data_IF_364671241622
#
_entry.id   IF_364671241622
#
_cell.length_a   1.000
_cell.length_b   1.000
_cell.length_c   1.000
_cell.angle_alpha   90.00
_cell.angle_beta   90.00
_cell.angle_gamma   90.00
#
_symmetry.space_group_name_H-M   'P 1'
#
loop_
_entity.id
_entity.type
_entity.pdbx_description
1 polymer ?
#
# COMPACT_ATOMS: atom_id res chain seq x y z
N UNK A 1 15.87 -39.64 6.34
CA UNK A 1 15.56 -38.01 7.02
C UNK A 1 14.37 -37.33 6.52
N UNK A 2 13.60 -36.88 7.59
CA UNK A 2 12.59 -36.51 6.63
C UNK A 2 12.49 -35.17 7.41
N UNK A 3 12.72 -34.07 5.82
CA UNK A 3 11.96 -32.52 6.10
C UNK A 3 10.72 -32.67 5.66
N UNK A 4 10.30 -32.53 6.95
CA UNK A 4 8.44 -32.19 7.27
C UNK A 4 8.92 -31.12 7.77
N UNK A 5 8.12 -29.89 6.67
CA UNK A 5 7.64 -28.75 7.42
C UNK A 5 8.77 -27.83 6.33
N UNK A 6 7.83 -26.97 5.39
CA UNK A 6 7.87 -25.90 5.29
C UNK A 6 7.08 -25.64 3.82
N UNK A 7 5.85 -26.26 3.68
CA UNK A 7 5.50 -25.86 2.43
C UNK A 7 3.71 -25.65 2.34
N UNK A 8 3.61 -24.62 3.61
CA UNK A 8 1.94 -24.42 3.83
C UNK A 8 2.17 -23.00 3.98
N UNK A 9 2.98 -21.88 3.97
CA UNK A 9 2.80 -20.49 3.96
C UNK A 9 2.82 -19.83 2.43
N UNK A 10 2.85 -20.71 1.40
CA UNK A 10 2.92 -20.31 0.19
C UNK A 10 1.14 -20.50 -0.25
N UNK A 11 -0.03 -20.40 0.36
CA UNK A 11 -0.89 -20.37 -0.19
C UNK A 11 -1.96 -19.35 -0.71
N UNK A 12 -0.92 -17.99 -0.06
CA UNK A 12 -1.81 -16.76 0.48
C UNK A 12 -0.94 -15.33 -0.45
N UNK A 13 0.28 -16.03 -0.83
CA UNK A 13 0.92 -15.01 -1.62
C UNK A 13 1.69 -14.89 -2.71
N UNK A 14 0.30 -15.80 -3.58
CA UNK A 14 0.71 -16.10 -5.11
C UNK A 14 0.45 -14.67 -5.60
N UNK A 15 0.24 -13.77 -4.59
CA UNK A 15 -0.11 -12.18 -5.61
C UNK A 15 1.14 -11.60 -6.22
N UNK A 16 2.66 -11.77 -6.12
CA UNK A 16 3.54 -10.91 -6.34
C UNK A 16 3.74 -10.84 -7.88
N UNK A 17 3.44 -12.05 -8.41
CA UNK A 17 3.44 -11.60 -10.05
C UNK A 17 2.20 -10.81 -10.87
N UNK A 18 0.99 -11.15 -9.76
CA UNK A 18 0.05 -10.43 -10.19
C UNK A 18 0.29 -8.98 -9.62
N UNK A 19 1.04 -8.58 -8.99
CA UNK A 19 1.16 -7.29 -8.55
C UNK A 19 2.05 -6.68 -9.32
N UNK A 20 2.97 -7.06 -9.75
CA UNK A 20 3.91 -6.41 -10.56
C UNK A 20 3.16 -5.93 -12.11
N UNK A 21 2.30 -7.38 -12.39
CA UNK A 21 1.22 -6.94 -13.66
C UNK A 21 0.20 -5.74 -13.90
N UNK A 22 -0.32 -5.79 -12.79
CA UNK A 22 -1.45 -5.40 -11.99
C UNK A 22 -0.71 -3.79 -12.22
N UNK A 23 0.66 -3.51 -10.91
CA UNK A 23 1.19 -1.85 -10.66
C UNK A 23 1.66 -1.64 -12.35
N UNK A 24 1.95 -2.02 -13.11
CA UNK A 24 2.88 -1.70 -14.70
C UNK A 24 0.93 -1.57 -15.52
N UNK A 25 -0.03 -1.74 -15.12
CA UNK A 25 -0.92 -1.53 -16.06
C UNK A 25 -1.86 -0.55 -14.93
N UNK A 26 -1.81 -0.14 -13.77
CA UNK A 26 -2.45 1.28 -13.32
C UNK A 26 -1.97 2.21 -12.87
N UNK A 27 -0.74 2.27 -13.35
CA UNK A 27 0.55 3.67 -13.80
C UNK A 27 -0.35 4.39 -14.28
N UNK A 28 -0.68 5.88 -14.08
CA UNK A 28 -1.00 6.81 -15.00
C UNK A 28 0.18 7.17 -16.05
N UNK A 29 -0.33 7.37 -17.27
CA UNK A 29 0.44 7.84 -18.34
C UNK A 29 0.88 9.50 -18.96
N UNK A 30 0.83 10.48 -18.02
CA UNK A 30 1.18 11.74 -17.56
C UNK A 30 2.85 12.18 -17.83
N UNK A 31 3.08 13.35 -18.12
CA UNK A 31 4.40 13.36 -18.12
C UNK A 31 4.33 14.95 -16.82
N UNK A 32 4.31 13.96 -15.50
CA UNK A 32 3.84 15.24 -14.77
C UNK A 32 5.28 16.07 -13.91
N UNK A 33 4.66 17.24 -13.43
CA UNK A 33 6.04 18.04 -12.43
C UNK A 33 6.12 17.22 -11.09
N UNK A 34 6.94 15.97 -10.95
CA UNK A 34 6.88 14.97 -9.74
C UNK A 34 6.48 13.31 -9.80
N UNK A 35 6.66 12.73 -9.21
CA UNK A 35 6.16 11.46 -8.88
C UNK A 35 4.80 11.54 -8.53
N UNK A 36 4.08 10.87 -9.42
CA UNK A 36 2.57 10.56 -9.21
C UNK A 36 2.09 8.74 -8.82
N UNK A 37 1.07 9.17 -7.91
CA UNK A 37 0.58 8.32 -7.11
C UNK A 37 -1.26 8.07 -7.20
N UNK A 38 -1.69 7.21 -7.80
CA UNK A 38 -2.94 6.75 -7.90
C UNK A 38 -3.41 5.79 -6.52
N UNK A 39 -4.62 6.08 -6.08
CA UNK A 39 -5.07 5.76 -4.73
C UNK A 39 -6.43 4.94 -5.73
N UNK A 40 -7.08 3.77 -4.93
CA UNK A 40 -8.26 3.42 -5.08
C UNK A 40 -8.89 3.10 -3.99
N UNK A 41 -10.26 3.36 -3.67
CA UNK A 41 -10.62 3.11 -2.34
C UNK A 41 -11.83 1.69 -3.03
N UNK A 42 -12.32 1.06 -2.05
CA UNK A 42 -12.96 -0.25 -1.76
C UNK A 42 -14.37 0.61 -2.27
N UNK A 43 -14.93 -0.69 -2.85
CA UNK A 43 -16.81 -0.48 -3.05
C UNK A 43 -17.50 -1.25 -1.84
N UNK A 44 -18.46 -1.28 -1.33
CA UNK A 44 -19.14 -1.91 -0.49
C UNK A 44 -20.03 -2.34 -1.29
N UNK A 45 -21.06 -3.57 -0.45
CA UNK A 45 -22.33 -4.02 -0.77
C UNK A 45 -23.40 -3.20 0.14
N UNK A 46 -24.00 -3.52 -0.81
CA UNK A 46 -26.01 -3.05 0.31
C UNK A 46 -26.00 -3.82 1.36
N UNK A 47 -25.21 -5.02 1.35
CA UNK A 47 -25.13 -6.24 2.55
C UNK A 47 -24.28 -5.95 3.80
N UNK A 48 -23.19 -5.37 3.13
CA UNK A 48 -21.94 -4.56 4.05
C UNK A 48 -22.06 -3.92 5.13
N UNK A 49 -21.37 -5.10 6.18
CA UNK A 49 -21.31 -4.08 7.54
C UNK A 49 -20.75 -2.84 7.87
N UNK A 50 -20.19 -2.52 6.38
CA UNK A 50 -19.21 -0.92 6.71
C UNK A 50 -20.28 -0.79 5.44
N UNK A 51 -20.67 0.16 5.35
CA UNK A 51 -21.44 1.13 4.50
C UNK A 51 -20.52 2.38 3.44
N UNK A 52 -20.07 2.78 2.59
CA UNK A 52 -18.82 4.14 2.01
C UNK A 52 -17.76 3.29 2.64
N UNK A 53 -16.55 2.87 1.36
CA UNK A 53 -15.31 2.28 1.64
C UNK A 53 -14.35 3.87 0.97
N UNK A 54 -15.06 5.01 0.68
CA UNK A 54 -14.45 6.46 0.58
C UNK A 54 -13.86 6.99 1.67
N UNK A 55 -13.50 8.08 1.28
CA UNK A 55 -12.94 8.90 2.47
C UNK A 55 -11.70 9.81 1.64
N UNK A 56 -11.40 10.73 2.90
CA UNK A 56 -10.67 11.93 2.87
C UNK A 56 -8.97 11.67 2.66
N UNK A 57 -8.43 12.33 1.72
CA UNK A 57 -6.94 11.50 1.96
C UNK A 57 -6.52 13.33 2.42
N UNK A 58 -5.15 13.29 3.10
CA UNK A 58 -4.88 14.65 4.27
C UNK A 58 -3.68 14.98 3.24
N UNK A 59 -3.01 14.32 2.44
CA UNK A 59 -1.34 14.36 1.81
C UNK A 59 -0.83 13.16 1.23
N UNK A 60 -0.75 13.11 0.04
CA UNK A 60 0.83 12.21 -0.31
C UNK A 60 2.16 12.91 -0.28
N UNK A 61 3.00 12.26 0.78
CA UNK A 61 4.17 12.45 0.82
C UNK A 61 5.38 12.25 0.01
N UNK A 62 6.24 12.82 -0.78
CA UNK A 62 7.47 11.87 -1.11
C UNK A 62 8.51 11.69 -0.18
N UNK A 63 9.20 11.07 -0.63
CA UNK A 63 11.29 11.15 0.07
C UNK A 63 12.26 10.08 -0.73
N UNK A 64 13.04 10.70 -1.28
CA UNK A 64 14.04 10.25 -1.91
C UNK A 64 14.56 8.99 -1.67
N UNK A 65 15.26 8.81 -2.42
CA UNK A 65 16.52 7.33 -1.88
C UNK A 65 16.68 7.25 -0.18
N UNK A 66 17.32 8.59 -0.02
CA UNK A 66 17.99 8.51 1.09
C UNK A 66 17.22 8.94 2.54
N UNK A 67 15.88 8.90 2.24
CA UNK A 67 14.27 8.91 2.83
C UNK A 67 14.37 10.38 3.42
N UNK A 68 14.65 11.51 2.76
CA UNK A 68 14.97 12.65 2.86
C UNK A 68 13.42 13.02 2.00
N UNK A 69 13.09 13.99 2.80
CA UNK A 69 11.56 14.78 2.51
C UNK A 69 11.88 15.26 1.10
N UNK A 70 11.03 15.24 0.18
CA UNK A 70 11.34 16.18 -1.40
C UNK A 70 10.10 16.76 -1.85
N UNK A 71 9.07 16.60 -0.83
CA UNK A 71 7.71 17.60 -1.79
C UNK A 71 6.28 16.59 -0.84
N UNK A 72 5.03 17.28 -1.35
CA UNK A 72 3.68 16.32 -0.71
C UNK A 72 2.78 17.20 -2.06
N UNK A 73 1.94 16.01 -2.07
CA UNK A 73 0.22 16.93 -2.62
C UNK A 73 -0.76 17.75 -1.92
N UNK A 74 -1.39 17.70 -2.42
CA UNK A 74 -2.59 18.67 -1.78
C UNK A 74 -3.70 17.33 -0.90
N UNK A 75 -4.85 17.80 -0.78
CA UNK A 75 -5.84 16.51 -0.12
C UNK A 75 -6.95 16.63 -1.41
N UNK A 76 -7.66 15.51 -0.86
CA UNK A 76 -8.64 15.27 -1.94
C UNK A 76 -9.90 14.37 -1.06
N UNK A 77 -10.81 14.34 -1.60
CA UNK A 77 -11.70 13.19 -1.48
C UNK A 77 -11.56 12.32 -2.27
N UNK A 78 -12.04 11.25 -1.65
CA UNK A 78 -11.99 10.18 -2.52
C UNK A 78 -13.30 9.07 -2.42
N UNK A 79 -14.16 9.25 -3.39
CA UNK A 79 -15.22 8.55 -3.43
C UNK A 79 -15.23 6.75 -3.32
N UNK A 80 -16.35 6.61 -2.69
CA UNK A 80 -16.18 4.95 -3.02
C UNK A 80 -16.19 4.76 -4.29
N UNK A 81 -15.29 3.16 -4.60
CA UNK A 81 -14.93 2.55 -6.02
C UNK A 81 -13.95 3.79 -6.78
N UNK A 82 -14.01 4.72 -6.35
CA UNK A 82 -12.98 5.62 -7.43
C UNK A 82 -11.92 5.68 -7.16
N UNK A 83 -11.06 6.38 -8.32
CA UNK A 83 -9.44 6.67 -8.25
C UNK A 83 -9.15 7.90 -8.39
N UNK A 84 -8.26 8.15 -7.78
CA UNK A 84 -7.63 9.83 -8.15
C UNK A 84 -6.14 9.73 -8.07
N UNK A 85 -5.87 10.55 -8.83
CA UNK A 85 -4.85 11.00 -8.97
C UNK A 85 -3.76 11.89 -8.47
N UNK A 86 -2.73 12.01 -7.35
CA UNK A 86 -2.04 12.77 -6.83
C UNK A 86 -0.64 13.29 -6.95
N UNK A 87 0.04 13.76 -7.92
CA UNK A 87 1.33 14.44 -8.19
C UNK A 87 2.13 15.41 -6.74
N UNK A 88 2.88 14.51 -6.51
CA UNK A 88 3.90 15.62 -5.37
C UNK A 88 4.55 16.56 -5.93
N UNK A 89 4.22 17.58 -5.48
CA UNK A 89 4.52 19.07 -5.87
C UNK A 89 6.02 18.63 -5.13
N UNK A 90 7.07 19.00 -5.98
CA UNK A 90 8.50 18.54 -5.35
C UNK A 90 9.79 19.72 -6.06
N UNK A 91 10.76 20.18 -5.42
CA UNK A 91 11.39 21.23 -5.80
C UNK A 91 12.12 21.17 -7.01
N UNK A 92 12.72 19.66 -7.46
CA UNK A 92 13.31 19.07 -8.37
C UNK A 92 12.28 17.82 -8.93
N UNK A 93 11.27 18.00 -10.10
CA UNK A 93 10.36 17.18 -10.41
C UNK A 93 11.16 15.88 -10.93
N UNK A 94 12.12 16.19 -11.53
CA UNK A 94 13.39 14.94 -11.70
C UNK A 94 13.30 13.48 -10.32
N UNK A 95 13.51 13.98 -9.22
CA UNK A 95 13.94 13.62 -8.26
C UNK A 95 12.72 12.61 -7.87
N UNK A 96 12.85 11.24 -7.58
CA UNK A 96 12.20 10.09 -7.41
C UNK A 96 12.12 9.96 -6.20
N UNK A 97 10.04 10.15 -5.93
CA UNK A 97 10.02 9.55 -4.62
C UNK A 97 10.15 8.46 -4.27
N UNK A 98 11.42 7.67 -3.97
CA UNK A 98 11.71 6.75 -3.65
C UNK A 98 10.58 5.83 -2.68
N UNK A 99 10.26 6.55 -1.37
CA UNK A 99 9.26 6.24 -0.43
C UNK A 99 8.28 7.29 -0.58
N UNK A 100 6.89 6.80 -0.44
CA UNK A 100 5.69 7.04 -0.57
C UNK A 100 5.04 6.99 0.76
N UNK A 101 4.44 7.97 1.36
CA UNK A 101 3.45 8.25 2.76
C UNK A 101 1.56 8.96 1.95
N UNK A 102 0.99 7.94 2.04
CA UNK A 102 -0.37 8.99 2.68
C UNK A 102 -1.01 8.64 3.56
N UNK A 103 -1.62 9.85 4.22
CA UNK A 103 -2.07 9.81 5.04
C UNK A 103 -3.89 10.48 5.26
N UNK A 104 -4.24 9.92 5.94
CA UNK A 104 -5.89 10.02 5.69
C UNK A 104 -6.33 11.11 6.96
N UNK A 105 -7.74 11.92 6.55
CA UNK A 105 -8.06 12.75 8.19
C UNK A 105 -9.16 11.74 8.52
N UNK A 106 -10.07 12.40 9.15
CA UNK A 106 -10.83 11.98 10.04
C UNK A 106 -12.77 11.34 9.24
N UNK A 107 -12.30 11.52 8.18
CA UNK A 107 -13.41 10.78 7.08
C UNK A 107 -12.42 10.05 6.70
N UNK A 108 -12.16 8.30 7.03
CA UNK A 108 -11.09 7.52 7.24
C UNK A 108 -11.72 6.57 5.17
N UNK A 109 -10.61 6.53 4.95
CA UNK A 109 -10.22 5.83 3.98
C UNK A 109 -10.01 4.11 3.90
N UNK A 110 -10.92 3.47 3.07
CA UNK A 110 -10.29 1.94 2.78
C UNK A 110 -9.69 1.57 1.67
N UNK A 111 -8.26 1.75 1.18
CA UNK A 111 -7.60 2.04 0.34
C UNK A 111 -7.27 0.46 -0.28
N UNK A 112 -7.76 0.23 -1.82
CA UNK A 112 -7.69 -0.97 -2.45
C UNK A 112 -6.27 -1.40 -2.53
N UNK A 113 -5.67 -0.42 -3.41
CA UNK A 113 -4.68 0.11 -3.84
C UNK A 113 -3.99 1.14 -3.89
N UNK A 114 -2.95 1.53 -3.92
CA UNK A 114 -1.89 2.69 -4.04
C UNK A 114 -0.76 2.37 -4.93
N UNK A 115 -0.79 2.71 -6.49
CA UNK A 115 0.12 2.72 -7.63
C UNK A 115 1.04 4.32 -7.73
N UNK A 116 2.35 3.95 -7.54
CA UNK A 116 3.31 4.79 -8.15
C UNK A 116 3.85 4.78 -9.02
N UNK A 117 4.27 5.69 -9.71
CA UNK A 117 5.33 6.11 -11.08
C UNK A 117 5.78 7.33 -10.84
N UNK A 118 7.12 7.02 -11.29
CA UNK A 118 8.49 8.06 -11.47
C UNK A 118 8.12 8.64 -12.87
N UNK A 119 8.32 10.27 -12.78
CA UNK A 119 8.77 11.16 -13.89
C UNK A 119 9.75 10.31 -15.38
N UNK A 120 10.75 9.84 -14.46
CA UNK A 120 11.62 9.67 -15.49
C UNK A 120 12.10 7.95 -16.08
N UNK A 121 10.96 7.22 -15.60
CA UNK A 121 10.80 5.69 -15.50
C UNK A 121 10.77 5.43 -16.98
N UNK A 122 12.32 5.22 -17.42
CA UNK A 122 12.54 5.07 -19.37
C UNK A 122 12.81 3.63 -18.51
N UNK A 123 12.56 2.90 -17.92
CA UNK A 123 12.42 1.59 -17.89
C UNK A 123 11.97 0.62 -16.80
N UNK A 124 10.93 0.67 -16.17
CA UNK A 124 9.41 0.47 -15.16
C UNK A 124 9.61 0.70 -13.60
N UNK A 125 9.96 2.26 -13.53
CA UNK A 125 10.14 2.46 -12.10
C UNK A 125 8.97 2.86 -11.26
N UNK A 126 8.63 2.23 -10.47
CA UNK A 126 7.85 2.48 -9.34
C UNK A 126 6.97 1.23 -8.81
N UNK A 127 5.90 0.93 -8.64
CA UNK A 127 4.86 0.01 -7.61
C UNK A 127 4.10 -0.04 -7.02
N UNK A 128 3.28 -1.12 -6.82
CA UNK A 128 1.80 -0.66 -6.27
C UNK A 128 1.55 -1.52 -4.82
N UNK A 129 1.27 -0.98 -3.92
CA UNK A 129 0.98 -1.63 -2.69
C UNK A 129 -0.86 -1.57 -2.42
N UNK A 130 -1.44 -3.03 -2.03
CA UNK A 130 -2.31 -3.57 -1.90
C UNK A 130 -3.14 -3.52 -0.79
N UNK A 131 -3.98 -3.49 -0.52
CA UNK A 131 -4.78 -3.59 1.14
C UNK A 131 -4.79 -5.30 1.34
N UNK A 132 -3.96 -6.14 0.85
CA UNK A 132 -3.84 -7.22 0.89
C UNK A 132 -2.52 -7.30 1.89
N UNK A 133 -2.01 -6.25 1.80
CA UNK A 133 -0.67 -6.48 2.67
C UNK A 133 -0.97 -5.55 4.16
N UNK A 134 -1.87 -4.69 4.10
CA UNK A 134 -2.32 -3.88 5.68
C UNK A 134 -3.36 -5.21 5.82
N UNK A 135 -4.27 -5.78 5.33
CA UNK A 135 -4.78 -6.87 6.07
C UNK A 135 -3.89 -8.03 6.50
N UNK A 136 -2.59 -8.38 5.84
CA UNK A 136 -1.91 -9.52 6.60
C UNK A 136 -0.82 -8.97 7.55
N UNK A 137 -0.90 -7.66 7.88
CA UNK A 137 0.30 -7.19 8.73
C UNK A 137 -0.84 -6.29 9.79
N UNK A 138 -2.32 -7.45 9.80
CA UNK A 138 -2.61 -6.80 11.62
C UNK A 138 -3.62 -5.69 11.14
N UNK A 139 -3.60 -4.25 10.14
CA UNK A 139 -4.51 -3.47 9.51
C UNK A 139 -5.80 -3.61 9.51
N UNK A 140 -6.84 -3.12 10.39
CA UNK A 140 -8.17 -3.05 10.01
C UNK A 140 -8.18 -2.85 8.32
N UNK A 141 -9.42 -4.05 7.83
CA UNK A 141 -9.51 -4.38 6.88
C UNK A 141 -10.46 -4.35 6.20
N UNK A 142 -11.35 -3.97 4.61
CA UNK A 142 -12.62 -4.95 4.51
C UNK A 142 -11.97 -5.18 2.68
N UNK A 143 -12.89 -6.23 2.14
CA UNK A 143 -12.90 -6.83 0.89
C UNK A 143 -13.51 -5.21 -0.03
N UNK A 144 -12.12 -5.11 -0.78
CA UNK A 144 -12.01 -3.94 -1.57
C UNK A 144 -13.63 -4.27 -2.56
N UNK A 145 -13.61 -5.24 -3.48
CA UNK A 145 -14.55 -5.56 -4.36
C UNK A 145 -14.56 -5.25 -5.97
N UNK A 146 -13.45 -4.68 -5.90
CA UNK A 146 -12.89 -4.23 -7.45
C UNK A 146 -12.14 -5.43 -8.23
N UNK A 147 -12.14 -5.35 -9.13
CA UNK A 147 -11.15 -6.56 -9.93
C UNK A 147 -9.93 -5.57 -9.98
N UNK A 148 -9.05 -5.99 -9.82
CA UNK A 148 -7.57 -4.80 -9.58
C UNK A 148 -6.57 -6.01 -10.70
N UNK A 149 -6.70 -7.33 -11.16
CA UNK A 149 -6.00 -8.14 -12.06
C UNK A 149 -6.72 -9.72 -12.25
N UNK A 150 -5.78 -10.17 -12.35
CA UNK A 150 -5.76 -11.80 -12.50
C UNK A 150 -4.88 -12.53 -11.54
N UNK A 151 -5.08 -13.59 -10.94
CA UNK A 151 -4.41 -14.71 -9.89
C UNK A 151 -3.98 -15.29 -10.99
N UNK A 152 -3.00 -16.43 -10.11
CA UNK A 152 -2.09 -17.05 -11.47
C UNK A 152 -2.58 -18.06 -12.25
N UNK A 153 -3.80 -19.01 -11.83
CA UNK A 153 -4.93 -19.69 -12.48
C UNK A 153 -5.57 -18.69 -13.30
N UNK A 154 -5.84 -17.60 -13.25
CA UNK A 154 -6.11 -16.65 -14.67
C UNK A 154 -7.42 -16.21 -14.07
N UNK A 155 -8.05 -17.02 -12.59
CA UNK A 155 -9.34 -16.14 -11.62
C UNK A 155 -9.36 -14.41 -11.75
N UNK A 156 -10.27 -13.63 -11.43
CA UNK A 156 -9.52 -12.49 -11.17
C UNK A 156 -9.77 -11.92 -10.17
N UNK A 157 -8.88 -11.00 -9.89
CA UNK A 157 -8.15 -10.99 -8.11
C UNK A 157 -8.76 -9.62 -7.56
N UNK A 158 -9.60 -9.44 -6.96
CA UNK A 158 -9.95 -8.64 -5.92
C UNK A 158 -9.39 -8.63 -4.73
N UNK A 159 -7.96 -7.50 -4.55
CA UNK A 159 -7.68 -7.37 -3.23
C UNK A 159 -8.70 -6.62 -2.40
N UNK A 160 -7.84 -7.20 -1.24
CA UNK A 160 -8.39 -6.39 0.61
C UNK A 160 -8.41 -5.03 0.07
N UNK A 161 -8.83 -4.04 0.86
CA UNK A 161 -8.30 -2.54 1.22
C UNK A 161 -8.21 -2.42 2.59
N UNK A 162 -7.48 -2.06 3.40
CA UNK A 162 -6.92 -1.10 4.35
C UNK A 162 -7.19 -0.05 4.87
N UNK A 163 -8.25 0.14 6.21
CA UNK A 163 -8.34 1.44 6.62
C UNK A 163 -7.06 2.34 7.10
N UNK A 164 -7.29 3.51 6.59
CA UNK A 164 -6.37 4.56 7.25
C UNK A 164 -7.73 5.80 8.34
N UNK A 165 -7.17 6.17 8.81
CA UNK A 165 -8.41 7.18 10.07
C UNK A 165 -7.46 8.00 10.53
N UNK A 166 -7.74 9.02 10.70
CA UNK A 166 -7.39 10.10 11.79
C UNK A 166 -7.94 10.73 13.30
N UNK A 167 -9.09 10.25 13.39
CA UNK A 167 -9.55 9.79 14.47
C UNK A 167 -9.59 8.47 15.00
N UNK A 168 -9.52 7.25 14.45
CA UNK A 168 -9.50 5.90 14.83
C UNK A 168 -11.15 5.82 15.20
N UNK A 169 -11.64 5.51 14.31
CA UNK A 169 -13.39 5.24 14.49
C UNK A 169 -13.10 4.01 13.85
N UNK A 170 -14.03 2.98 14.60
CA UNK A 170 -14.28 1.39 14.48
C UNK A 170 -13.02 0.94 14.97
N UNK A 171 -12.06 1.10 15.82
CA UNK A 171 -10.62 0.82 16.33
C UNK A 171 -9.59 0.58 14.96
N UNK A 172 -9.86 1.28 13.87
CA UNK A 172 -8.57 1.70 12.77
C UNK A 172 -7.08 2.29 13.89
N UNK A 173 -6.42 1.50 13.36
CA UNK A 173 -4.99 1.61 14.30
C UNK A 173 -4.31 2.53 13.85
N UNK A 174 -4.19 2.78 12.23
CA UNK A 174 -3.20 3.72 11.75
C UNK A 174 -3.90 5.26 10.87
N UNK A 175 -3.33 6.16 10.83
CA UNK A 175 -3.79 7.38 10.33
C UNK A 175 -2.95 7.55 8.70
N UNK A 176 -2.23 6.44 8.71
CA UNK A 176 -1.10 6.91 7.82
C UNK A 176 -0.18 5.89 7.61
N UNK A 177 0.55 5.54 6.33
CA UNK A 177 1.30 4.37 5.82
C UNK A 177 2.36 5.43 5.60
N UNK A 178 3.44 4.48 5.31
CA UNK A 178 5.10 4.69 3.97
C UNK A 178 5.47 3.28 4.01
N UNK A 179 5.25 3.67 2.64
CA UNK A 179 6.26 2.37 2.15
C UNK A 179 7.07 2.63 1.01
N UNK A 180 8.14 1.70 0.68
CA UNK A 180 8.78 1.85 -0.66
C UNK A 180 8.61 1.37 -1.94
N UNK A 181 8.44 1.80 -3.08
CA UNK A 181 7.67 1.64 -4.09
C UNK A 181 7.95 0.37 -4.58
N UNK A 182 9.20 0.29 -5.03
CA UNK A 182 9.93 -0.45 -5.41
C UNK A 182 9.77 -1.95 -4.64
N UNK A 183 9.51 -1.85 -3.42
CA UNK A 183 9.52 -3.24 -2.57
C UNK A 183 7.96 -3.97 -2.88
N UNK A 184 7.41 -3.32 -3.72
CA UNK A 184 5.66 -3.55 -3.97
C UNK A 184 5.89 -3.75 -5.67
N UNK A 185 6.87 -3.55 -6.60
CA UNK A 185 6.81 -3.32 -7.58
C UNK A 185 8.63 -4.28 -8.06
N UNK A 186 9.48 -3.73 -9.14
CA UNK A 186 10.42 -4.85 -9.49
C UNK A 186 11.11 -6.15 -8.31
N UNK A 187 11.17 -5.46 -6.78
CA UNK A 187 11.62 -6.62 -5.82
C UNK A 187 10.63 -7.23 -4.96
N UNK A 188 9.09 -7.01 -5.33
CA UNK A 188 7.52 -7.79 -4.78
C UNK A 188 8.08 -9.03 -4.85
N UNK A 189 8.94 -10.21 -5.80
CA UNK A 189 8.76 -10.99 -5.52
C UNK A 189 10.00 -11.54 -4.75
N UNK A 190 10.85 -10.59 -4.40
CA UNK A 190 12.14 -10.96 -3.33
C UNK A 190 11.49 -10.19 -1.82
N UNK A 191 10.46 -9.37 -1.67
CA UNK A 191 9.84 -8.87 -0.67
C UNK A 191 9.03 -9.91 -0.30
N UNK A 192 8.47 -11.09 -1.14
CA UNK A 192 7.33 -11.79 -0.06
C UNK A 192 8.55 -13.06 -0.11
N UNK A 193 9.66 -13.52 -1.01
CA UNK A 193 10.38 -14.44 -0.62
C UNK A 193 11.59 -14.54 0.59
N UNK A 194 11.46 -13.28 1.48
CA UNK A 194 12.28 -12.84 2.39
C UNK A 194 11.16 -12.67 3.29
N UNK A 195 9.59 -12.77 3.43
CA UNK A 195 9.11 -12.50 4.37
C UNK A 195 8.67 -10.76 4.47
N UNK A 196 9.40 -9.84 3.69
CA UNK A 196 9.37 -8.74 4.37
C UNK A 196 8.21 -7.75 3.50
N UNK A 197 6.65 -8.31 3.83
CA UNK A 197 5.64 -7.69 3.68
C UNK A 197 5.13 -6.73 4.29
N UNK A 198 5.27 -7.02 5.72
CA UNK A 198 5.33 -5.94 6.81
C UNK A 198 6.42 -5.24 7.58
N UNK A 199 7.40 -5.34 6.63
CA UNK A 199 8.75 -4.78 7.10
C UNK A 199 8.68 -3.97 5.73
N UNK A 200 8.13 -3.74 4.98
CA UNK A 200 8.53 -2.99 3.66
C UNK A 200 7.21 -1.75 4.00
N UNK A 201 6.85 -1.60 5.11
CA UNK A 201 5.31 -0.87 5.12
C UNK A 201 5.41 -0.27 6.39
N UNK A 202 5.61 1.27 6.90
CA UNK A 202 5.14 1.92 8.06
C UNK A 202 4.12 1.70 8.29
N UNK A 203 2.78 2.00 9.04
CA UNK A 203 1.80 2.29 9.64
C UNK A 203 2.09 2.85 10.65
N UNK A 204 2.00 4.08 10.84
CA UNK A 204 1.76 5.39 11.96
C UNK A 204 0.31 5.99 12.40
N UNK A 205 0.14 6.13 13.64
CA UNK A 205 -0.77 7.25 14.22
C UNK A 205 -0.80 8.68 13.83
N UNK A 206 0.54 8.95 13.29
CA UNK A 206 0.63 10.45 13.31
C UNK A 206 0.01 10.40 11.36
N UNK A 207 -0.39 12.20 11.56
CA UNK A 207 -1.19 11.96 9.94
C UNK A 207 -0.15 13.46 9.35
N UNK A 208 0.59 13.31 9.87
CA UNK A 208 2.14 14.35 8.50
C UNK A 208 3.07 13.36 8.03
N UNK A 209 3.94 14.06 7.69
CA UNK A 209 5.20 13.04 7.09
C UNK A 209 5.71 12.27 8.42
N UNK A 210 5.72 10.89 7.23
CA UNK A 210 6.42 9.98 8.12
C UNK A 210 8.16 9.97 8.48
N UNK A 211 8.68 9.99 9.80
CA UNK A 211 10.15 10.30 9.56
C UNK A 211 10.53 8.63 9.31
N UNK A 212 10.00 8.07 9.93
CA UNK A 212 10.72 6.67 9.74
C UNK A 212 10.88 5.95 8.21
N UNK A 213 11.77 4.98 8.02
CA UNK A 213 12.23 4.45 6.72
C UNK A 213 11.61 3.16 7.51
N UNK A 214 10.64 2.13 6.36
CA UNK A 214 10.47 1.17 6.00
C UNK A 214 11.98 0.65 5.61
N UNK A 215 12.18 -0.91 6.93
CA UNK A 215 13.11 -1.67 7.18
C UNK A 215 12.94 -2.71 7.80
N UNK A 216 13.55 -3.88 7.44
CA UNK A 216 12.97 -4.97 8.92
C UNK A 216 13.28 -4.82 9.95
N UNK A 217 12.31 -4.90 10.67
CA UNK A 217 12.64 -4.13 12.46
C UNK A 217 13.33 -5.50 13.01
N UNK A 218 14.34 -4.68 13.63
CA UNK A 218 15.37 -5.69 14.67
C UNK A 218 14.67 -5.78 15.92
N UNK A 219 13.00 -6.94 16.03
CA UNK A 219 12.49 -7.12 17.08
C UNK A 219 13.00 -8.10 17.43
N UNK A 220 13.28 -8.68 18.17
CA UNK A 220 13.05 -10.04 18.96
C UNK A 220 12.33 -10.70 18.86
N UNK A 221 12.53 -12.38 18.17
CA UNK A 221 10.94 -12.98 18.25
C UNK A 221 9.76 -12.76 18.71
N UNK A 222 8.57 -12.62 17.76
CA UNK A 222 7.78 -12.21 18.54
C UNK A 222 7.18 -13.64 20.09
N UNK A 223 7.52 -13.37 21.20
CA UNK A 223 7.51 -14.38 22.15
C UNK A 223 5.90 -15.73 21.48
N UNK A 224 6.53 -16.98 21.70
CA UNK A 224 5.90 -17.64 21.48
C UNK A 224 4.12 -17.98 22.00
N UNK A 225 3.63 -17.08 23.38
CA UNK A 225 2.64 -17.15 23.46
C UNK A 225 1.41 -15.92 23.63
N UNK A 226 1.88 -15.40 21.63
CA UNK A 226 1.32 -14.79 20.75
C UNK A 226 1.47 -15.54 19.56
N UNK A 227 2.47 -16.46 19.39
CA UNK A 227 2.59 -17.13 18.09
C UNK A 227 0.88 -18.52 18.38
N UNK A 228 0.90 -19.05 19.75
CA UNK A 228 -0.12 -20.46 19.97
C UNK A 228 -1.52 -19.73 19.64
N UNK A 229 -2.14 -18.40 19.74
CA UNK A 229 -3.18 -17.73 19.60
C UNK A 229 -4.07 -17.68 18.46
N UNK A 230 -3.60 -18.01 17.07
CA UNK A 230 -3.41 -17.95 15.71
C UNK A 230 -3.84 -19.45 15.39
#
# INVERSE_FOLDING_TARGET
MSVKGALNTLGAFGSALTIIGFGQSNIPTYEPAGTSVRIKAGRSTVDAEENDLGGQIGAVYGYNGDNEFIGQSTNALVREADEIDFIIDQDSPAEQAVYVSVSARNDAICASWIAVEYRDASSGGGGAWTGDVGRHCGQRWAWGREVAGKNPDGTDWEPACTWLDANFTNNTLSTSMKFKASDYGDLANQTLAEGRECDATIFAREGGPIAGKPQKRDLPPRPQSIADEL
#
